data_IF_622896889976
#
_entry.id   IF_622896889976
#
_cell.length_a   1.000
_cell.length_b   1.000
_cell.length_c   1.000
_cell.angle_alpha   90.00
_cell.angle_beta   90.00
_cell.angle_gamma   90.00
#
_symmetry.space_group_name_H-M   'P 1'
#
loop_
_entity.id
_entity.type
_entity.pdbx_description
1 polymer ?
#
# COMPACT_ATOMS: atom_id res chain seq x y z
N UNK A 1 7.35 -1.82 -9.02
CA UNK A 1 8.16 -0.27 -9.59
C UNK A 1 6.91 0.58 -9.76
N UNK A 2 7.48 2.10 -9.74
CA UNK A 2 6.46 2.79 -9.88
C UNK A 2 5.38 3.00 -11.06
N UNK A 3 4.36 3.29 -11.27
CA UNK A 3 3.64 3.43 -11.84
C UNK A 3 3.75 4.44 -13.10
N UNK A 4 4.67 5.21 -11.83
CA UNK A 4 4.49 7.03 -12.71
C UNK A 4 5.85 7.06 -13.14
N UNK A 5 6.66 7.90 -14.11
CA UNK A 5 8.09 7.93 -14.57
C UNK A 5 8.05 9.22 -13.55
N UNK A 6 7.52 10.02 -13.07
CA UNK A 6 8.00 11.44 -11.67
C UNK A 6 6.82 11.53 -10.83
N UNK A 7 7.89 11.71 -9.66
CA UNK A 7 7.03 12.51 -8.54
C UNK A 7 5.35 13.73 -9.44
N UNK A 8 5.75 14.51 -9.84
CA UNK A 8 4.85 15.38 -10.31
C UNK A 8 3.84 14.71 -11.47
N UNK A 9 4.26 13.70 -12.07
CA UNK A 9 3.53 12.67 -12.90
C UNK A 9 2.54 11.93 -11.60
N UNK A 10 2.78 11.71 -11.15
CA UNK A 10 2.04 10.86 -9.55
C UNK A 10 0.82 12.17 -8.64
N UNK A 11 1.52 13.21 -8.57
CA UNK A 11 0.34 14.06 -8.08
C UNK A 11 -0.32 14.80 -9.06
N UNK A 12 0.00 15.14 -10.08
CA UNK A 12 -0.86 15.85 -11.86
C UNK A 12 -2.28 14.23 -11.46
N UNK A 13 -1.80 13.21 -11.57
CA UNK A 13 -2.94 12.16 -11.24
C UNK A 13 -3.36 11.59 -10.15
N UNK A 14 -3.09 13.03 -8.98
CA UNK A 14 -3.99 12.59 -7.87
C UNK A 14 -3.76 11.00 -7.09
N UNK A 15 -2.75 10.44 -7.51
CA UNK A 15 -2.42 9.39 -6.95
C UNK A 15 -1.61 9.14 -5.56
N UNK A 16 -1.68 9.29 -4.48
CA UNK A 16 -0.99 9.67 -3.27
C UNK A 16 0.04 8.35 -2.99
N UNK A 17 -0.94 7.26 -3.38
CA UNK A 17 0.29 6.20 -2.69
C UNK A 17 1.35 5.63 -3.83
N UNK A 18 1.29 5.84 -5.19
CA UNK A 18 2.13 6.43 -6.04
C UNK A 18 3.09 7.44 -5.84
N UNK A 19 2.75 8.55 -5.34
CA UNK A 19 3.37 10.27 -5.11
C UNK A 19 4.67 9.51 -3.73
N UNK A 20 3.55 8.99 -2.83
CA UNK A 20 4.55 9.04 -1.27
C UNK A 20 5.60 7.33 -1.80
N UNK A 21 5.34 6.73 -2.89
CA UNK A 21 6.44 5.35 -3.37
C UNK A 21 7.71 6.28 -3.93
N UNK A 22 7.34 7.18 -5.25
CA UNK A 22 8.46 7.66 -5.67
C UNK A 22 8.99 8.78 -4.66
N UNK A 23 8.76 9.25 -4.03
CA UNK A 23 8.74 10.32 -2.78
C UNK A 23 10.27 9.81 -1.97
N UNK A 24 9.74 8.44 -1.32
CA UNK A 24 10.32 7.53 -0.68
C UNK A 24 11.57 6.96 -1.10
N UNK A 25 11.55 6.65 -2.47
CA UNK A 25 12.18 6.15 -3.56
C UNK A 25 13.56 7.63 -3.74
N UNK A 26 13.43 8.37 -4.01
CA UNK A 26 14.11 10.06 -3.95
C UNK A 26 14.84 9.91 -2.66
N UNK A 27 14.22 10.00 -1.77
CA UNK A 27 14.80 9.67 -0.37
C UNK A 27 15.78 9.03 -0.01
N UNK A 28 15.19 8.06 -0.22
CA UNK A 28 16.33 6.80 -0.13
C UNK A 28 17.56 6.49 -0.93
N UNK A 29 17.47 7.04 -2.51
CA UNK A 29 18.68 7.41 -3.18
C UNK A 29 19.22 8.45 -2.58
N UNK A 30 18.99 9.43 -2.28
CA UNK A 30 19.80 10.54 -1.71
C UNK A 30 20.35 10.07 -0.18
N UNK A 31 19.68 9.53 0.55
CA UNK A 31 20.54 8.84 1.89
C UNK A 31 21.65 8.08 1.34
N UNK A 32 21.69 7.10 0.71
CA UNK A 32 22.32 6.25 0.18
C UNK A 32 23.85 7.10 -0.35
N UNK A 33 23.21 8.33 -1.21
CA UNK A 33 24.41 8.88 -2.28
C UNK A 33 24.84 10.08 -0.94
N UNK A 34 24.38 10.66 -0.42
CA UNK A 34 24.58 11.82 0.49
C UNK A 34 24.49 10.92 1.81
N UNK A 35 25.98 10.87 2.52
CA UNK A 35 25.69 10.10 4.10
C UNK A 35 25.71 11.33 5.03
N UNK A 36 26.22 12.28 4.66
CA UNK A 36 26.35 13.57 5.60
C UNK A 36 25.01 14.02 6.18
N UNK A 37 24.05 13.49 5.37
CA UNK A 37 22.75 13.93 5.48
C UNK A 37 21.79 12.66 6.11
N UNK A 38 22.25 11.83 6.57
CA UNK A 38 21.43 10.92 7.05
C UNK A 38 20.57 10.94 7.99
N UNK A 39 21.30 12.06 8.77
CA UNK A 39 20.88 12.25 10.41
C UNK A 39 19.35 13.29 10.03
N UNK A 40 19.22 13.75 9.29
CA UNK A 40 18.58 15.04 8.33
C UNK A 40 17.31 13.71 7.87
N UNK A 41 17.68 13.28 6.98
CA UNK A 41 17.18 12.38 6.04
C UNK A 41 16.24 11.25 6.73
N UNK A 42 16.48 10.23 7.86
CA UNK A 42 15.89 9.34 8.38
C UNK A 42 14.73 9.05 8.72
N UNK A 43 14.53 10.54 9.59
CA UNK A 43 13.01 10.90 9.68
C UNK A 43 11.70 11.20 8.67
N UNK A 44 12.40 11.83 7.67
CA UNK A 44 12.08 12.15 6.51
C UNK A 44 11.30 10.22 5.77
N UNK A 45 12.29 9.34 5.88
CA UNK A 45 12.26 8.15 5.51
C UNK A 45 11.36 7.41 6.26
N UNK A 46 11.46 7.64 7.75
CA UNK A 46 10.39 6.70 8.39
C UNK A 46 8.81 7.40 8.32
N UNK A 47 8.74 8.58 8.72
CA UNK A 47 7.25 9.02 7.83
C UNK A 47 6.42 8.79 6.76
N UNK A 48 7.50 8.96 5.75
CA UNK A 48 7.14 7.94 4.69
C UNK A 48 6.69 6.72 4.18
N UNK A 49 7.77 5.76 4.90
CA UNK A 49 7.37 4.06 4.91
C UNK A 49 5.85 4.43 5.90
N UNK A 50 5.54 4.94 6.85
CA UNK A 50 4.70 5.55 7.93
C UNK A 50 3.09 5.61 7.03
N UNK A 51 3.52 6.53 6.09
CA UNK A 51 2.51 7.35 5.21
C UNK A 51 2.04 6.15 3.83
N UNK A 52 2.97 5.23 3.33
CA UNK A 52 3.04 4.58 2.80
C UNK A 52 2.32 3.33 3.17
N UNK A 53 2.43 2.87 4.12
CA UNK A 53 1.77 1.48 5.14
C UNK A 53 0.11 2.47 4.91
N UNK A 54 -0.04 3.42 5.81
CA UNK A 54 -1.35 4.00 6.13
C UNK A 54 -2.72 4.22 4.72
N UNK A 55 -1.82 4.09 2.96
CA UNK A 55 -2.49 4.57 2.12
C UNK A 55 -2.64 2.70 1.69
N UNK A 56 -1.77 2.18 1.64
CA UNK A 56 -1.87 0.59 0.78
C UNK A 56 -3.14 0.13 1.92
N UNK A 57 -3.47 0.69 3.30
CA UNK A 57 -4.32 -0.01 3.99
C UNK A 57 -5.37 0.46 3.86
N UNK A 58 -5.71 1.84 2.86
CA UNK A 58 -6.87 2.77 2.81
C UNK A 58 -7.19 2.34 1.40
N UNK A 59 -6.20 1.91 0.60
CA UNK A 59 -6.61 1.85 -0.80
C UNK A 59 -7.69 0.17 -0.59
N UNK A 60 -8.53 0.60 -1.25
CA UNK A 60 -9.36 -0.57 -1.24
C UNK A 60 -9.11 -1.70 -1.87
N UNK A 61 -8.60 -3.04 -1.51
CA UNK A 61 -8.33 -4.34 -2.40
C UNK A 61 -8.83 -4.26 -3.34
N UNK A 62 -8.99 -3.91 -5.11
CA UNK A 62 -10.21 -4.23 -6.38
C UNK A 62 -10.35 -5.88 -5.71
N UNK A 63 -11.71 -5.77 -5.72
CA UNK A 63 -12.67 -7.02 -5.32
C UNK A 63 -12.01 -8.20 -5.57
N UNK A 64 -11.40 -9.05 -5.24
CA UNK A 64 -11.53 -10.47 -5.52
C UNK A 64 -10.64 -11.13 -3.93
N UNK A 65 -11.38 -10.87 -2.94
CA UNK A 65 -11.32 -12.63 -2.23
C UNK A 65 -12.79 -12.69 -1.94
N UNK A 66 -13.33 -13.30 -3.08
CA UNK A 66 -14.64 -14.13 -3.26
C UNK A 66 -14.43 -15.14 -2.14
N UNK A 67 -14.44 -14.56 -0.85
CA UNK A 67 -15.21 -15.13 0.37
C UNK A 67 -16.71 -15.67 0.12
N UNK A 68 -16.47 -16.99 -0.20
CA UNK A 68 -18.14 -17.29 -0.91
C UNK A 68 -18.90 -17.41 0.41
N UNK A 69 -19.39 -16.25 0.99
CA UNK A 69 -20.20 -16.25 2.74
C UNK A 69 -21.69 -17.16 1.95
N UNK A 70 -21.37 -18.81 2.08
CA UNK A 70 -22.43 -19.70 2.00
C UNK A 70 -23.87 -19.67 3.10
N UNK A 71 -24.99 -18.71 2.74
CA UNK A 71 -25.91 -19.06 3.85
C UNK A 71 -25.63 -20.17 4.49
N UNK A 72 -26.31 -20.21 6.11
CA UNK A 72 -26.58 -21.27 6.50
C UNK A 72 -27.59 -21.83 6.41
N UNK A 73 -27.27 -23.11 6.11
CA UNK A 73 -28.20 -24.42 5.36
C UNK A 73 -28.42 -25.23 6.29
N UNK A 74 -29.37 -25.26 7.53
CA UNK A 74 -29.40 -26.35 8.15
C UNK A 74 -29.73 -27.86 7.93
N UNK A 75 -30.38 -28.10 6.65
CA UNK A 75 -30.79 -29.00 5.92
C UNK A 75 -29.16 -29.86 5.53
N UNK A 76 -28.62 -29.26 5.55
CA UNK A 76 -26.97 -29.43 5.42
C UNK A 76 -26.59 -30.74 6.24
N UNK A 77 -27.10 -30.06 7.67
CA UNK A 77 -26.70 -30.68 9.08
C UNK A 77 -27.62 -31.50 9.45
N UNK A 78 -28.60 -32.12 8.60
CA UNK A 78 -29.60 -32.74 9.08
C UNK A 78 -29.11 -34.84 8.98
N UNK A 79 -29.10 -35.38 9.24
CA UNK A 79 -28.65 -36.72 9.49
C UNK A 79 -29.67 -37.82 8.17
N UNK A 80 -28.83 -37.96 6.78
CA UNK A 80 -29.75 -38.60 6.30
C UNK A 80 -29.71 -39.91 6.58
N UNK A 81 -30.75 -40.46 6.85
CA UNK A 81 -31.34 -41.96 7.26
C UNK A 81 -32.63 -41.55 8.37
N UNK A 82 -33.47 -41.38 7.86
CA UNK A 82 -34.90 -42.56 8.56
C UNK A 82 -35.26 -43.54 7.82
#
# INVERSE_FOLDING_TARGET
MPEYASLSAAMEAKDELAEAEIRYRLLAETFEAMPQLRANLNPALERTKAEILRLRAVKPESQEKSGTVVAFDADRFRKSGA
#
